data_IF_176966194113
#
_entry.id   IF_176966194113
#
_cell.length_a   1.000
_cell.length_b   1.000
_cell.length_c   1.000
_cell.angle_alpha   90.00
_cell.angle_beta   90.00
_cell.angle_gamma   90.00
#
_symmetry.space_group_name_H-M   'P 1'
#
loop_
_entity.id
_entity.type
_entity.pdbx_description
1 polymer ?
#
# COMPACT_ATOMS: atom_id res chain seq x y z
N UNK A 1 44.36 -24.83 -21.62
CA UNK A 1 44.61 -23.61 -21.39
C UNK A 1 43.02 -23.52 -21.35
N UNK A 2 42.34 -23.67 -20.11
CA UNK A 2 40.81 -23.01 -20.22
C UNK A 2 40.47 -22.84 -19.15
N UNK A 3 40.23 -21.16 -19.00
CA UNK A 3 40.06 -20.63 -18.05
C UNK A 3 38.28 -19.92 -18.19
N UNK A 4 37.34 -20.78 -18.09
CA UNK A 4 35.73 -20.23 -18.36
C UNK A 4 35.49 -18.95 -17.27
N UNK A 5 35.40 -17.85 -18.34
CA UNK A 5 35.07 -16.60 -17.09
C UNK A 5 33.63 -16.87 -16.52
N UNK A 6 33.46 -17.06 -15.51
CA UNK A 6 32.06 -16.91 -14.82
C UNK A 6 32.09 -15.23 -14.66
N UNK A 7 30.92 -15.62 -15.17
CA UNK A 7 29.92 -14.47 -15.60
C UNK A 7 29.25 -13.79 -14.11
N UNK A 8 29.30 -13.51 -13.18
CA UNK A 8 28.74 -12.60 -11.74
C UNK A 8 28.14 -12.27 -12.32
N UNK A 9 26.49 -12.57 -12.47
CA UNK A 9 25.33 -11.64 -12.30
C UNK A 9 25.22 -10.62 -11.06
N UNK A 10 25.32 -9.27 -11.53
CA UNK A 10 25.03 -8.23 -10.32
C UNK A 10 23.80 -8.50 -10.32
N UNK A 11 23.61 -9.14 -8.65
CA UNK A 11 21.65 -8.79 -8.72
C UNK A 11 22.02 -7.79 -7.87
N UNK A 12 20.87 -6.77 -8.69
CA UNK A 12 21.09 -5.27 -8.57
C UNK A 12 20.11 -5.28 -7.25
N UNK A 13 20.78 -5.18 -6.27
CA UNK A 13 20.06 -4.61 -4.71
C UNK A 13 19.18 -3.22 -5.02
N UNK A 14 17.97 -3.45 -5.13
CA UNK A 14 17.14 -2.21 -4.93
C UNK A 14 17.08 -2.28 -4.01
N UNK A 15 18.00 -0.65 -3.97
CA UNK A 15 17.57 -0.04 -2.27
C UNK A 15 15.54 0.43 -2.78
N UNK A 16 15.67 -0.14 -2.50
CA UNK A 16 13.99 0.41 -1.33
C UNK A 16 13.85 1.07 -0.19
N UNK A 17 14.27 2.68 -0.55
CA UNK A 17 13.68 3.17 1.11
C UNK A 17 12.68 2.94 1.54
N UNK A 18 12.36 2.34 2.82
CA UNK A 18 11.40 2.47 3.40
C UNK A 18 10.26 3.20 3.64
N UNK A 19 9.13 2.89 3.25
CA UNK A 19 7.81 3.70 3.35
C UNK A 19 8.22 3.71 5.43
N UNK A 20 7.22 5.14 5.58
CA UNK A 20 7.13 5.73 7.61
C UNK A 20 7.14 4.40 7.79
N UNK A 21 7.41 3.78 8.96
CA UNK A 21 7.48 2.86 10.00
C UNK A 21 8.36 1.34 9.85
N UNK A 22 9.21 1.50 8.45
CA UNK A 22 10.10 0.19 8.07
C UNK A 22 9.51 -1.02 6.91
N UNK A 23 8.16 0.00 6.77
CA UNK A 23 7.67 -1.36 5.42
C UNK A 23 7.83 -1.25 4.07
N UNK A 24 8.27 -1.90 3.39
CA UNK A 24 8.85 -2.38 2.11
C UNK A 24 7.79 -2.76 1.33
N UNK A 25 7.85 -1.98 0.24
CA UNK A 25 6.84 -2.23 -1.01
C UNK A 25 7.42 -2.74 -2.27
N UNK A 26 6.28 -4.07 -2.39
CA UNK A 26 7.74 -4.52 -3.80
C UNK A 26 6.25 -5.01 -5.01
N UNK A 27 7.17 -4.47 -5.78
CA UNK A 27 6.25 -3.69 -7.29
C UNK A 27 5.98 -5.23 -7.41
N UNK A 28 7.21 -6.42 -7.19
CA UNK A 28 7.06 -7.53 -7.68
C UNK A 28 5.46 -8.19 -7.26
N UNK A 29 4.60 -8.33 -6.41
CA UNK A 29 3.65 -8.52 -5.42
C UNK A 29 2.83 -7.38 -5.96
N UNK A 30 2.79 -6.67 -6.80
CA UNK A 30 1.62 -5.65 -7.20
C UNK A 30 1.81 -4.41 -6.52
N UNK A 31 2.34 -4.04 -5.34
CA UNK A 31 2.02 -3.22 -4.32
C UNK A 31 2.15 -2.33 -5.41
N UNK A 32 1.18 -1.06 -5.50
CA UNK A 32 1.55 0.07 -6.01
C UNK A 32 0.78 1.54 -4.84
N UNK A 33 1.83 2.48 -4.66
CA UNK A 33 1.03 3.36 -3.49
C UNK A 33 0.59 4.32 -4.62
N UNK A 34 -0.33 5.01 -3.69
CA UNK A 34 -1.31 6.08 -4.13
C UNK A 34 -0.70 7.19 -3.56
N UNK A 35 0.11 7.88 -3.97
CA UNK A 35 0.71 8.83 -3.13
C UNK A 35 -0.19 10.38 -3.38
N UNK A 36 -0.96 10.62 -4.22
CA UNK A 36 -1.13 11.87 -4.72
C UNK A 36 -2.64 12.53 -4.11
N UNK A 37 -3.05 13.06 -2.95
CA UNK A 37 -4.09 13.53 -2.22
C UNK A 37 -4.97 14.00 -2.91
N UNK A 38 -4.98 14.27 -4.31
CA UNK A 38 -5.80 15.25 -4.85
C UNK A 38 -6.87 13.40 -5.84
N UNK A 39 -5.60 12.84 -6.28
CA UNK A 39 -6.39 11.40 -6.74
C UNK A 39 -7.26 10.98 -5.99
N UNK A 40 -6.77 10.78 -4.22
CA UNK A 40 -7.62 10.24 -3.20
C UNK A 40 -9.04 11.09 -3.16
N UNK A 41 -8.55 12.32 -2.98
CA UNK A 41 -10.27 12.57 -3.32
C UNK A 41 -11.13 13.18 -4.05
N UNK A 42 -10.42 12.58 -5.51
CA UNK A 42 -11.15 12.34 -6.43
C UNK A 42 -12.05 10.91 -6.35
N UNK A 43 -11.13 10.05 -5.97
CA UNK A 43 -11.75 8.69 -5.92
C UNK A 43 -13.04 8.90 -4.96
N UNK A 44 -12.66 9.00 -3.71
CA UNK A 44 -14.10 9.42 -2.66
C UNK A 44 -15.00 10.15 -3.43
N UNK A 45 -15.02 11.47 -3.91
CA UNK A 45 -15.85 12.19 -4.81
C UNK A 45 -16.91 11.36 -5.98
N UNK A 46 -16.13 10.09 -6.69
CA UNK A 46 -16.76 9.76 -7.61
C UNK A 46 -17.16 8.49 -7.23
N UNK A 47 -16.73 7.69 -6.11
CA UNK A 47 -17.71 6.64 -5.43
C UNK A 47 -18.63 7.39 -4.79
N UNK A 48 -18.88 8.43 -4.37
CA UNK A 48 -20.21 8.68 -3.68
C UNK A 48 -20.39 8.16 -2.37
N UNK A 49 -19.75 7.86 -1.75
CA UNK A 49 -19.67 7.53 -0.55
C UNK A 49 -20.64 8.06 0.53
N UNK A 50 -21.84 7.53 1.17
CA UNK A 50 -22.41 8.40 2.06
C UNK A 50 -21.83 7.78 3.40
N UNK A 51 -22.67 8.50 4.66
CA UNK A 51 -21.99 8.37 5.80
C UNK A 51 -23.30 6.97 6.39
N UNK A 52 -23.80 6.56 5.42
CA UNK A 52 -24.60 5.02 6.20
C UNK A 52 -23.93 3.97 5.67
N UNK A 53 -23.00 4.17 4.77
CA UNK A 53 -22.32 3.51 3.80
C UNK A 53 -21.52 2.49 4.55
N UNK A 54 -21.32 1.09 4.35
CA UNK A 54 -20.62 0.26 4.96
C UNK A 54 -19.33 0.13 3.95
N UNK A 55 -18.10 0.20 3.66
CA UNK A 55 -17.07 0.29 2.35
C UNK A 55 -16.28 -1.26 3.22
N UNK A 56 -15.56 -2.21 2.10
CA UNK A 56 -14.72 -3.10 2.32
C UNK A 56 -13.48 -2.28 1.09
N UNK A 57 -12.48 -1.98 2.21
CA UNK A 57 -11.42 -1.63 1.38
C UNK A 57 -10.23 -3.15 1.33
N UNK A 58 -9.58 -3.25 0.20
CA UNK A 58 -8.88 -4.36 0.22
C UNK A 58 -7.44 -3.52 -0.46
N UNK A 59 -6.52 -4.71 0.36
CA UNK A 59 -5.22 -3.74 0.08
C UNK A 59 -5.20 -2.03 0.55
N UNK A 60 -5.10 -1.84 1.45
CA UNK A 60 -4.97 -0.36 1.96
C UNK A 60 -3.75 0.25 1.78
N UNK A 61 -2.64 -0.47 1.96
CA UNK A 61 -1.38 -0.09 1.91
C UNK A 61 -0.74 0.73 2.66
N UNK A 62 -0.82 2.26 2.46
CA UNK A 62 -0.08 3.46 3.02
C UNK A 62 -1.20 4.11 3.89
N UNK A 63 -2.65 3.83 4.17
CA UNK A 63 -3.83 4.14 4.72
C UNK A 63 -4.22 5.46 3.94
N UNK A 64 -3.91 6.19 3.37
CA UNK A 64 -4.53 7.45 2.34
C UNK A 64 -5.83 7.42 2.46
N UNK A 65 -5.90 6.03 1.61
CA UNK A 65 -7.46 6.08 1.29
C UNK A 65 -8.37 5.82 2.45
N UNK A 66 -7.71 4.92 3.20
CA UNK A 66 -8.41 4.35 4.42
C UNK A 66 -9.21 5.75 5.47
N UNK A 67 -8.27 6.16 5.69
CA UNK A 67 -8.60 7.74 6.48
C UNK A 67 -9.49 8.42 5.62
N UNK A 68 -9.30 8.78 4.22
CA UNK A 68 -10.75 9.46 3.94
C UNK A 68 -11.52 8.91 3.79
N UNK A 69 -11.52 7.67 3.38
CA UNK A 69 -13.06 6.48 4.01
C UNK A 69 -13.62 6.68 5.06
N UNK A 70 -12.59 7.19 6.35
CA UNK A 70 -13.25 6.81 7.49
C UNK A 70 -13.96 8.07 7.71
N UNK A 71 -13.66 9.20 7.30
CA UNK A 71 -14.27 10.00 7.14
C UNK A 71 -15.80 10.51 6.95
N UNK A 72 -15.91 9.60 5.49
CA UNK A 72 -16.70 9.77 4.98
C UNK A 72 -17.93 8.69 5.06
N UNK A 73 -17.79 7.45 5.35
CA UNK A 73 -18.27 6.19 5.12
C UNK A 73 -19.06 5.97 7.36
N UNK A 74 -19.69 5.09 7.16
CA UNK A 74 -20.19 4.85 8.51
C UNK A 74 -19.91 3.60 9.35
N UNK A 75 -18.89 2.97 8.41
CA UNK A 75 -17.80 2.09 8.55
C UNK A 75 -17.31 1.33 7.58
N UNK A 76 -15.63 1.53 7.75
CA UNK A 76 -14.71 1.10 6.83
C UNK A 76 -14.18 -0.45 7.41
N UNK A 77 -14.10 -1.47 6.33
CA UNK A 77 -13.62 -2.89 7.06
C UNK A 77 -12.43 -3.12 6.17
N UNK A 78 -11.16 -3.24 6.76
CA UNK A 78 -9.88 -3.39 5.78
C UNK A 78 -9.31 -4.53 5.44
N UNK A 79 -9.09 -5.33 4.96
CA UNK A 79 -8.28 -6.64 4.90
C UNK A 79 -6.95 -6.42 3.59
N UNK A 80 -6.19 -7.10 4.61
CA UNK A 80 -4.81 -7.01 4.44
C UNK A 80 -4.43 -8.47 4.47
N UNK A 81 -3.70 -8.70 3.32
CA UNK A 81 -2.59 -10.39 3.71
C UNK A 81 -1.24 -10.47 4.12
N UNK A 82 -0.86 -8.80 4.03
CA UNK A 82 0.09 -8.71 4.63
C UNK A 82 0.08 -8.77 6.18
N UNK A 83 0.82 -9.38 6.68
CA UNK A 83 0.83 -8.87 8.31
C UNK A 83 1.66 -7.81 9.16
N UNK A 84 2.46 -7.57 7.98
CA UNK A 84 3.48 -6.02 8.04
C UNK A 84 2.66 -5.04 8.39
N UNK A 85 1.60 -5.29 7.59
CA UNK A 85 1.11 -3.75 7.00
C UNK A 85 -0.09 -4.08 8.38
N UNK A 86 -0.55 -5.39 8.59
CA UNK A 86 -1.71 -5.22 9.47
C UNK A 86 -1.21 -4.88 10.74
N UNK A 87 -0.08 -5.21 10.87
CA UNK A 87 0.64 -4.55 12.51
C UNK A 87 0.16 -2.98 12.37
N UNK A 88 0.79 -2.28 11.19
CA UNK A 88 1.08 -0.52 11.27
C UNK A 88 -0.53 0.04 11.50
N UNK A 89 -1.27 -0.17 10.27
CA UNK A 89 -2.73 -0.25 10.38
C UNK A 89 -3.64 -0.54 11.63
N UNK A 90 -2.82 -1.36 12.45
CA UNK A 90 -3.46 -1.33 13.92
C UNK A 90 -3.05 -0.15 14.22
N UNK A 91 -1.96 0.34 14.48
CA UNK A 91 -0.93 1.46 15.03
C UNK A 91 -1.59 2.85 14.61
N UNK A 92 -1.87 2.81 13.18
CA UNK A 92 -2.92 4.34 12.57
C UNK A 92 -4.42 4.17 13.24
N UNK A 93 -4.91 3.65 13.49
CA UNK A 93 -6.20 3.83 13.92
C UNK A 93 -6.80 2.57 15.27
#
# INVERSE_FOLDING_TARGET
MVGGKVKKEKTKAQHHMPYQGGISFHKSKGQHILKNPLLVDSIIRKFGVQPTDVVLEINPGTENLTKKLLEAAKKVIVVEIDSCIVLELQRWF
#
